data_IF_420214657301
#
_entry.id   IF_420214657301
#
_cell.length_a   1.000
_cell.length_b   1.000
_cell.length_c   1.000
_cell.angle_alpha   90.00
_cell.angle_beta   90.00
_cell.angle_gamma   90.00
#
_symmetry.space_group_name_H-M   'P 1'
#
loop_
_entity.id
_entity.type
_entity.pdbx_description
1 polymer ?
#
# COMPACT_ATOMS: atom_id res chain seq x y z
N UNK A 1 10.48 12.51 -25.59
CA UNK A 1 10.49 10.97 -26.34
C UNK A 1 11.15 10.72 -27.97
N UNK A 2 10.92 11.44 -28.50
CA UNK A 2 11.83 11.36 -29.73
C UNK A 2 13.41 11.27 -29.67
N UNK A 3 13.61 12.34 -29.45
CA UNK A 3 15.15 13.20 -29.02
C UNK A 3 15.80 12.15 -28.30
N UNK A 4 15.21 11.75 -27.13
CA UNK A 4 15.77 11.29 -25.47
C UNK A 4 16.06 9.54 -26.46
N UNK A 5 15.16 9.34 -27.28
CA UNK A 5 15.01 7.47 -28.14
C UNK A 5 16.34 7.71 -28.86
N UNK A 6 16.48 8.84 -29.72
CA UNK A 6 17.84 9.28 -31.05
C UNK A 6 19.34 9.04 -29.59
N UNK A 7 19.02 9.90 -28.79
CA UNK A 7 20.12 9.91 -27.59
C UNK A 7 20.59 8.82 -26.99
N UNK A 8 20.13 7.98 -26.86
CA UNK A 8 19.98 7.13 -26.23
C UNK A 8 20.92 5.99 -27.48
N UNK A 9 20.40 6.00 -28.71
CA UNK A 9 20.89 5.09 -30.25
C UNK A 9 22.20 5.62 -30.17
N UNK A 10 22.43 6.89 -30.37
CA UNK A 10 23.77 7.64 -30.48
C UNK A 10 24.85 7.31 -29.18
N UNK A 11 24.42 7.18 -28.11
CA UNK A 11 25.38 6.75 -26.82
C UNK A 11 26.02 4.97 -27.36
N UNK A 12 25.39 4.52 -28.35
CA UNK A 12 25.43 2.74 -28.71
C UNK A 12 27.04 2.99 -29.34
N UNK A 13 28.18 2.33 -29.37
CA UNK A 13 29.39 2.58 -30.36
C UNK A 13 28.82 1.54 -31.33
N UNK A 14 29.55 2.26 -32.72
CA UNK A 14 29.11 1.63 -34.06
C UNK A 14 29.83 0.40 -34.12
N UNK A 15 31.22 0.41 -33.21
CA UNK A 15 31.42 -0.77 -33.36
C UNK A 15 31.45 -1.95 -32.25
N UNK A 16 29.82 -1.95 -31.55
CA UNK A 16 30.08 -2.51 -30.46
C UNK A 16 30.44 -4.34 -30.45
N UNK A 17 31.02 -4.92 -30.04
CA UNK A 17 31.48 -6.14 -30.02
C UNK A 17 29.71 -7.15 -30.12
N UNK A 18 29.89 -7.99 -31.72
CA UNK A 18 29.03 -8.82 -31.84
C UNK A 18 28.64 -9.81 -30.50
N UNK A 19 29.36 -10.29 -29.83
CA UNK A 19 29.36 -11.25 -28.23
C UNK A 19 29.11 -10.44 -27.46
N UNK A 20 29.04 -8.90 -27.30
CA UNK A 20 28.16 -7.97 -26.09
C UNK A 20 27.20 -7.45 -26.86
N UNK A 21 26.86 -7.44 -27.64
CA UNK A 21 25.49 -7.38 -28.24
C UNK A 21 24.56 -8.32 -27.81
N UNK A 22 24.93 -9.75 -28.10
CA UNK A 22 24.39 -11.10 -28.24
C UNK A 22 24.21 -10.90 -26.23
N UNK A 23 25.03 -10.78 -25.58
CA UNK A 23 25.08 -10.98 -23.96
C UNK A 23 23.71 -10.03 -23.91
N UNK A 24 23.41 -8.63 -24.00
CA UNK A 24 22.57 -8.11 -23.76
C UNK A 24 21.25 -8.67 -24.40
N UNK A 25 21.12 -8.75 -25.64
CA UNK A 25 20.26 -9.02 -26.29
C UNK A 25 19.18 -10.33 -25.63
N UNK A 26 20.14 -11.00 -24.90
CA UNK A 26 20.02 -12.52 -24.15
C UNK A 26 19.56 -12.15 -22.48
N UNK A 27 19.91 -10.84 -22.15
CA UNK A 27 19.52 -10.38 -21.00
C UNK A 27 18.79 -9.07 -20.69
N UNK A 28 17.68 -8.91 -21.28
CA UNK A 28 16.73 -7.74 -21.07
C UNK A 28 16.49 -6.97 -20.53
N UNK A 29 15.74 -7.54 -19.06
CA UNK A 29 16.35 -7.04 -17.97
C UNK A 29 17.09 -6.28 -17.16
N UNK A 30 18.43 -7.17 -17.33
CA UNK A 30 19.25 -6.49 -16.71
C UNK A 30 19.59 -4.98 -18.08
N UNK A 31 19.66 -4.91 -19.32
CA UNK A 31 19.70 -4.02 -20.20
C UNK A 31 18.57 -2.84 -19.81
N UNK A 32 17.81 -3.57 -19.28
CA UNK A 32 16.31 -2.81 -19.15
C UNK A 32 16.42 -2.14 -17.49
N UNK A 33 17.21 -2.63 -16.46
CA UNK A 33 17.29 -1.85 -15.37
C UNK A 33 18.49 -1.21 -15.03
N UNK A 34 19.94 -1.48 -16.32
CA UNK A 34 20.93 -0.53 -16.48
C UNK A 34 20.83 0.75 -17.30
N UNK A 35 19.62 0.82 -18.19
CA UNK A 35 19.38 1.83 -18.57
C UNK A 35 18.62 2.74 -17.94
N UNK A 36 17.24 2.28 -17.02
CA UNK A 36 17.05 2.88 -15.91
C UNK A 36 17.60 3.60 -14.96
N UNK A 37 18.55 2.53 -14.41
CA UNK A 37 19.51 3.42 -13.29
C UNK A 37 20.47 4.78 -14.35
N UNK A 38 20.68 4.40 -15.27
CA UNK A 38 21.71 5.49 -16.31
C UNK A 38 20.79 6.52 -16.62
N UNK A 39 19.38 6.57 -16.60
CA UNK A 39 18.43 7.55 -16.71
C UNK A 39 18.06 8.16 -15.70
N UNK A 40 18.44 7.87 -14.36
CA UNK A 40 18.17 8.15 -13.21
C UNK A 40 16.70 7.63 -12.80
N UNK A 41 16.03 6.85 -13.68
CA UNK A 41 14.88 6.01 -13.35
C UNK A 41 15.05 5.44 -12.54
N UNK A 42 13.93 5.93 -10.99
CA UNK A 42 13.79 5.73 -9.87
C UNK A 42 13.00 4.34 -10.17
N UNK A 43 13.82 2.97 -9.29
CA UNK A 43 12.41 2.21 -9.29
C UNK A 43 11.35 2.46 -8.75
N UNK A 44 10.42 1.75 -9.53
CA UNK A 44 9.12 1.86 -9.02
C UNK A 44 8.37 3.61 -9.39
N UNK A 45 8.92 4.33 -10.98
CA UNK A 45 8.62 5.58 -11.16
C UNK A 45 7.12 5.54 -11.25
N UNK A 46 6.46 4.31 -12.37
CA UNK A 46 5.34 4.66 -12.36
C UNK A 46 4.26 4.59 -11.51
N UNK A 47 4.51 3.95 -10.48
CA UNK A 47 3.61 3.63 -9.65
C UNK A 47 4.18 5.02 -8.42
N UNK A 48 5.36 5.51 -8.28
CA UNK A 48 5.06 7.05 -8.09
C UNK A 48 4.19 7.82 -8.00
N UNK A 49 4.78 8.24 -9.94
CA UNK A 49 3.55 8.94 -10.62
C UNK A 49 2.00 8.57 -10.09
N UNK A 50 1.48 7.68 -10.52
CA UNK A 50 0.50 6.90 -10.38
C UNK A 50 0.25 7.38 -9.20
N UNK A 51 0.54 6.95 -7.72
CA UNK A 51 0.47 7.85 -6.30
C UNK A 51 0.29 9.11 -6.35
N UNK A 52 0.72 10.18 -6.79
CA UNK A 52 1.11 10.94 -7.10
C UNK A 52 -0.24 11.78 -7.75
N UNK A 53 -0.28 11.11 -8.65
CA UNK A 53 -1.65 11.56 -9.44
C UNK A 53 -3.33 11.00 -8.81
N UNK A 54 -3.23 9.92 -8.10
CA UNK A 54 -3.95 9.72 -6.89
C UNK A 54 -4.32 10.81 -6.03
N UNK A 55 -3.43 10.91 -5.14
CA UNK A 55 -3.46 12.25 -3.82
C UNK A 55 -3.99 13.71 -4.51
N UNK A 56 -3.68 13.99 -5.73
CA UNK A 56 -3.63 15.04 -6.39
C UNK A 56 -5.38 15.27 -7.13
N UNK A 57 -5.67 14.16 -7.51
CA UNK A 57 -7.20 13.68 -7.83
C UNK A 57 -8.05 13.26 -6.65
N UNK A 58 -7.85 12.63 -5.63
CA UNK A 58 -8.78 12.39 -4.21
C UNK A 58 -9.20 13.69 -3.38
N UNK A 59 -7.48 14.00 -3.16
CA UNK A 59 -7.08 14.43 -1.55
C UNK A 59 -6.97 16.34 -1.91
N UNK A 60 -6.68 16.82 -3.55
CA UNK A 60 -5.68 18.05 -3.92
C UNK A 60 -4.75 18.19 -3.48
N UNK A 61 -3.93 17.28 -2.57
CA UNK A 61 -2.52 17.33 -2.63
C UNK A 61 -1.34 17.19 -3.35
N UNK A 62 -0.49 17.88 -3.73
CA UNK A 62 0.63 17.69 -4.27
C UNK A 62 1.92 17.06 -3.19
N UNK A 63 2.19 16.15 -3.60
CA UNK A 63 3.29 15.41 -2.59
C UNK A 63 4.33 14.83 -3.75
N UNK A 64 5.48 15.36 -3.05
CA UNK A 64 6.75 14.74 -3.96
C UNK A 64 7.26 13.10 -2.96
N UNK A 65 7.31 12.40 -3.99
CA UNK A 65 8.37 10.91 -3.59
C UNK A 65 9.24 10.64 -4.02
N UNK A 66 10.28 11.68 -4.48
CA UNK A 66 11.29 11.07 -4.94
C UNK A 66 12.25 10.52 -3.56
N UNK A 67 11.98 10.90 -3.02
CA UNK A 67 13.04 10.44 -1.52
C UNK A 67 12.18 9.40 -1.29
N UNK A 68 11.27 8.42 -1.62
CA UNK A 68 10.73 7.70 -0.28
C UNK A 68 11.52 6.17 -0.74
N UNK A 69 11.75 5.88 0.83
CA UNK A 69 12.14 4.61 0.48
C UNK A 69 11.55 3.25 0.30
N UNK A 70 11.24 2.84 -0.68
CA UNK A 70 10.43 1.47 -1.10
C UNK A 70 11.47 0.11 -0.80
N UNK A 71 11.00 -0.59 0.03
CA UNK A 71 11.66 -2.02 0.17
C UNK A 71 11.70 -2.79 -1.10
N UNK A 72 12.27 -3.76 -1.54
CA UNK A 72 12.03 -4.55 -2.38
C UNK A 72 11.18 -5.42 -2.38
N UNK A 73 10.43 -5.39 -3.85
CA UNK A 73 9.09 -6.14 -3.86
C UNK A 73 9.30 -7.81 -3.20
N UNK A 74 8.82 -8.55 -2.52
CA UNK A 74 8.46 -9.60 -2.03
C UNK A 74 7.67 -10.41 -2.81
N UNK A 75 8.12 -11.88 -3.47
CA UNK A 75 6.92 -12.79 -4.03
C UNK A 75 5.39 -12.75 -3.68
N UNK A 76 4.50 -12.46 -4.33
CA UNK A 76 3.07 -12.31 -4.23
C UNK A 76 2.67 -10.74 -2.85
N UNK A 77 3.80 -10.19 -2.52
CA UNK A 77 3.51 -8.22 -2.21
C UNK A 77 3.59 -7.22 -3.29
N UNK A 78 2.12 -7.66 -4.12
CA UNK A 78 2.44 -7.01 -5.62
C UNK A 78 1.60 -5.56 -5.57
N UNK A 79 1.45 -4.87 -4.25
CA UNK A 79 0.57 -3.95 -3.97
C UNK A 79 1.06 -2.89 -3.25
N UNK A 80 1.71 -1.80 -3.88
CA UNK A 80 2.56 -0.80 -3.40
C UNK A 80 1.71 -0.20 -2.54
N UNK A 81 1.50 0.51 -1.61
CA UNK A 81 0.20 1.32 -0.64
C UNK A 81 1.34 2.76 0.05
N UNK A 82 1.59 3.48 -1.03
CA UNK A 82 2.24 4.81 -0.06
C UNK A 82 1.47 5.14 0.68
N UNK A 83 2.20 6.18 2.26
CA UNK A 83 1.14 6.92 2.86
C UNK A 83 1.84 8.17 3.18
N UNK A 84 1.24 9.33 2.85
CA UNK A 84 2.00 10.22 2.31
C UNK A 84 1.75 11.07 3.64
N UNK A 85 2.46 12.32 4.22
CA UNK A 85 2.15 12.94 5.53
C UNK A 85 0.91 13.38 5.50
N UNK A 86 -0.19 13.63 6.55
CA UNK A 86 -1.17 13.83 6.86
C UNK A 86 -2.49 13.22 6.78
N UNK A 87 -1.90 12.10 6.07
CA UNK A 87 -2.80 10.77 6.30
C UNK A 87 -3.11 10.11 7.30
N UNK A 88 -4.13 10.73 8.14
CA UNK A 88 -4.40 10.36 9.29
C UNK A 88 -5.75 9.06 9.41
N UNK A 89 -5.92 8.31 9.70
CA UNK A 89 -7.17 7.32 10.25
C UNK A 89 -8.22 8.30 10.30
N UNK A 90 -8.61 9.62 10.86
CA UNK A 90 -9.89 10.46 10.52
C UNK A 90 -9.81 10.89 9.13
N UNK A 91 -8.74 11.08 8.77
CA UNK A 91 -8.61 12.21 7.44
C UNK A 91 -8.98 11.07 6.79
N UNK A 92 -8.34 9.75 6.41
CA UNK A 92 -8.89 8.96 5.34
C UNK A 92 -10.26 8.41 5.52
N UNK A 93 -10.69 8.03 7.07
CA UNK A 93 -12.24 7.96 7.11
C UNK A 93 -13.17 8.69 6.00
N UNK A 94 -12.81 9.96 6.54
CA UNK A 94 -13.88 11.08 5.78
C UNK A 94 -13.51 11.00 4.00
N UNK A 95 -12.79 11.14 3.84
CA UNK A 95 -12.70 11.09 2.53
C UNK A 95 -13.59 9.49 1.93
N UNK A 96 -13.19 8.14 2.57
CA UNK A 96 -14.55 7.59 2.03
C UNK A 96 -15.61 7.87 2.25
N UNK A 97 -16.10 8.63 3.37
CA UNK A 97 -17.32 8.68 3.75
C UNK A 97 -18.16 10.38 2.94
N UNK A 98 -17.03 10.71 2.07
CA UNK A 98 -17.39 11.76 0.96
C UNK A 98 -17.70 11.05 -0.49
N UNK A 99 -17.54 9.63 -0.65
CA UNK A 99 -17.45 9.15 -1.97
C UNK A 99 -18.53 7.17 -1.57
N UNK A 100 -18.42 7.09 -0.65
CA UNK A 100 -19.44 5.92 -0.08
C UNK A 100 -20.20 6.04 1.49
N UNK A 101 -20.75 5.12 1.64
CA UNK A 101 -21.85 4.95 2.93
C UNK A 101 -20.52 4.54 4.23
N UNK A 102 -20.19 5.02 4.99
CA UNK A 102 -19.29 4.50 6.15
C UNK A 102 -20.12 3.99 7.41
N UNK A 103 -19.36 3.83 8.58
CA UNK A 103 -19.63 3.37 10.28
C UNK A 103 -18.56 2.87 10.59
N UNK A 104 -18.46 3.88 11.78
CA UNK A 104 -17.14 3.62 12.53
C UNK A 104 -18.12 3.41 14.27
N UNK A 105 -17.46 2.54 14.82
CA UNK A 105 -17.81 2.28 16.08
C UNK A 105 -18.06 3.10 16.69
N UNK A 106 -17.15 4.43 17.23
CA UNK A 106 -17.06 5.45 17.97
C UNK A 106 -17.69 6.72 17.26
N UNK A 107 -17.92 7.80 17.92
CA UNK A 107 -18.07 8.86 17.62
C UNK A 107 -16.87 10.06 17.92
N UNK A 108 -16.12 9.18 18.99
CA UNK A 108 -14.88 10.47 18.76
C UNK A 108 -14.31 10.57 17.67
N UNK A 109 -12.83 11.43 17.70
CA UNK A 109 -11.63 11.25 16.54
C UNK A 109 -11.38 10.18 16.23
N UNK A 110 -10.80 9.31 15.14
CA UNK A 110 -9.96 8.15 14.95
C UNK A 110 -8.54 8.68 15.34
N UNK A 111 -8.25 9.78 15.19
CA UNK A 111 -7.21 10.44 15.07
C UNK A 111 -6.37 10.51 17.10
N UNK A 112 -7.60 10.79 17.90
CA UNK A 112 -7.75 10.11 19.19
C UNK A 112 -7.69 9.35 19.87
N UNK A 113 -8.27 7.82 19.31
CA UNK A 113 -8.31 6.73 19.69
C UNK A 113 -7.63 5.63 19.13
N UNK A 114 -7.06 6.03 18.31
CA UNK A 114 -6.07 4.91 17.32
C UNK A 114 -4.63 5.17 17.67
N UNK A 115 -3.77 4.34 17.79
CA UNK A 115 -2.51 4.22 17.99
C UNK A 115 -2.14 2.86 16.61
N UNK A 116 -0.88 3.70 15.63
CA UNK A 116 -0.62 2.57 14.76
C UNK A 116 0.51 2.77 15.02
N UNK A 117 1.16 1.40 14.56
CA UNK A 117 3.22 1.10 14.65
C UNK A 117 3.50 2.02 13.82
N UNK A 118 2.91 2.56 12.50
CA UNK A 118 3.58 3.07 11.29
C UNK A 118 2.44 4.61 11.35
N UNK A 119 2.93 5.37 11.54
CA UNK A 119 2.82 6.71 10.96
C UNK A 119 3.29 7.44 9.95
N UNK A 120 2.96 8.37 9.26
CA UNK A 120 3.69 9.31 8.37
C UNK A 120 3.95 10.86 8.66
N UNK A 121 4.06 10.69 10.05
CA UNK A 121 4.57 11.97 11.15
C UNK A 121 5.98 12.22 10.69
N UNK A 122 6.52 11.71 10.31
CA UNK A 122 8.06 11.63 9.88
C UNK A 122 8.64 11.79 8.40
N UNK A 123 7.46 11.57 7.45
CA UNK A 123 7.11 11.64 6.30
C UNK A 123 6.76 11.23 5.87
N UNK A 124 6.67 10.61 4.43
CA UNK A 124 6.15 10.05 3.58
C UNK A 124 6.38 7.96 3.72
N UNK A 125 5.88 7.19 3.97
CA UNK A 125 6.26 5.64 4.43
C UNK A 125 5.64 5.19 3.08
N UNK A 126 6.06 3.75 2.40
CA UNK A 126 5.50 2.71 2.04
C UNK A 126 5.80 1.42 2.19
N UNK A 127 4.72 0.38 1.79
CA UNK A 127 4.43 -0.43 2.01
C UNK A 127 4.25 -1.93 0.95
N UNK A 128 4.34 -2.64 1.04
CA UNK A 128 3.69 -3.82 -0.23
C UNK A 128 2.92 -4.66 1.09
N UNK A 129 1.42 -4.73 0.26
CA UNK A 129 0.75 -5.80 0.64
C UNK A 129 0.19 -6.84 -0.88
N UNK A 130 -0.35 -7.79 -0.24
CA UNK A 130 -0.87 -8.65 -1.20
C UNK A 130 -1.89 -8.33 -2.05
N UNK A 131 -1.94 -7.87 -3.46
CA UNK A 131 -3.10 -7.79 -4.20
C UNK A 131 -4.35 -8.21 -4.58
N UNK A 132 -5.23 -8.51 -3.65
CA UNK A 132 -6.62 -8.71 -3.55
C UNK A 132 -7.33 -8.36 -2.62
N UNK A 133 -8.41 -9.03 -2.92
CA UNK A 133 -10.13 -8.09 -2.55
C UNK A 133 -10.03 -8.89 -1.36
N UNK A 134 -10.15 -9.76 -0.62
CA UNK A 134 -10.23 -10.18 0.52
C UNK A 134 -8.72 -10.49 1.25
N UNK A 135 -8.54 -9.84 3.21
CA UNK A 135 -7.38 -10.02 3.70
C UNK A 135 -6.98 -11.73 3.44
N UNK A 136 -6.18 -11.83 4.06
CA UNK A 136 -4.65 -13.03 3.67
C UNK A 136 -5.14 -14.02 4.70
N UNK A 137 -5.51 -15.17 3.49
CA UNK A 137 -6.27 -16.19 3.67
C UNK A 137 -5.01 -17.40 4.88
N UNK A 138 -3.37 -17.14 4.40
CA UNK A 138 -2.83 -17.41 5.23
C UNK A 138 -2.49 -16.91 6.67
N UNK A 139 -3.32 -15.57 7.15
CA UNK A 139 -3.71 -15.25 8.61
C UNK A 139 -4.97 -15.29 8.60
N UNK A 140 -5.80 -16.82 8.30
CA UNK A 140 -7.09 -16.84 8.56
C UNK A 140 -6.73 -17.76 10.11
N UNK A 141 -7.48 -17.06 11.28
CA UNK A 141 -7.67 -17.51 12.78
C UNK A 141 -6.60 -17.43 13.57
N UNK A 142 -5.60 -16.16 12.97
CA UNK A 142 -4.50 -15.66 14.27
C UNK A 142 -5.05 -14.67 14.78
N UNK A 143 -4.90 -14.30 15.86
CA UNK A 143 -5.40 -12.90 16.46
C UNK A 143 -4.30 -12.32 16.79
N UNK A 144 -4.37 -11.14 17.22
CA UNK A 144 -4.01 -9.61 17.10
C UNK A 144 -2.35 -9.81 17.73
N UNK A 145 -2.72 -10.69 18.95
CA UNK A 145 -1.93 -11.24 19.89
C UNK A 145 -0.78 -12.13 19.39
N UNK A 146 -1.19 -12.97 18.89
CA UNK A 146 -0.41 -14.21 18.17
C UNK A 146 0.77 -13.73 17.23
N UNK A 147 -0.36 -12.64 16.08
CA UNK A 147 0.63 -11.81 14.79
C UNK A 147 1.52 -10.61 15.70
N UNK A 148 1.59 -10.34 16.77
CA UNK A 148 2.65 -9.78 17.47
C UNK A 148 3.58 -10.57 18.06
N UNK A 149 3.60 -12.00 18.31
CA UNK A 149 4.35 -12.83 19.07
C UNK A 149 5.17 -13.86 18.10
N UNK A 150 4.34 -13.73 17.02
CA UNK A 150 5.44 -14.44 15.74
C UNK A 150 6.22 -13.41 15.38
N UNK A 151 5.94 -12.22 15.49
CA UNK A 151 6.59 -11.06 14.86
C UNK A 151 6.07 -10.37 13.74
N UNK A 152 5.38 -10.67 12.89
CA UNK A 152 4.20 -10.44 11.67
C UNK A 152 4.54 -9.22 11.66
N UNK A 153 4.49 -8.94 10.42
CA UNK A 153 4.38 -7.30 10.53
C UNK A 153 3.06 -7.39 9.51
N UNK A 154 1.76 -6.38 9.85
CA UNK A 154 0.79 -6.38 9.36
C UNK A 154 0.37 -5.23 9.30
N UNK A 155 -0.80 -4.83 8.15
CA UNK A 155 -1.35 -3.66 7.88
C UNK A 155 -1.54 -2.84 9.50
N UNK A 156 -1.77 -1.69 9.11
CA UNK A 156 -2.11 -0.27 10.08
C UNK A 156 -3.75 -0.13 9.29
N UNK A 157 -4.31 0.87 10.43
CA UNK A 157 -6.01 1.03 9.30
C UNK A 157 -5.94 2.13 9.25
N UNK A 158 -4.59 3.15 8.50
CA UNK A 158 -4.62 3.90 7.76
C UNK A 158 -4.05 3.23 6.67
N UNK A 159 -3.17 2.50 6.90
CA UNK A 159 -3.03 1.52 5.33
C UNK A 159 -3.92 0.78 4.53
N UNK A 160 -5.23 0.25 5.56
CA UNK A 160 -6.36 -0.52 4.95
C UNK A 160 -7.06 0.63 4.23
N UNK A 161 -7.59 1.94 4.84
CA UNK A 161 -8.36 2.72 4.50
C UNK A 161 -8.00 3.54 3.50
N UNK A 162 -6.65 3.81 3.24
CA UNK A 162 -5.82 3.52 2.02
C UNK A 162 -5.85 3.15 0.84
N UNK A 163 -5.23 1.78 0.85
CA UNK A 163 -6.04 0.61 -0.18
C UNK A 163 -7.40 0.57 -0.52
N UNK A 164 -8.81 0.75 0.62
CA UNK A 164 -9.54 0.86 0.03
C UNK A 164 -10.04 1.77 -1.06
N UNK A 165 -9.77 3.14 -0.74
CA UNK A 165 -9.28 4.52 -1.67
C UNK A 165 -8.91 4.51 -3.21
N UNK A 166 -7.84 3.51 -2.68
CA UNK A 166 -7.08 3.39 -4.24
C UNK A 166 -8.15 2.73 -5.07
N UNK A 167 -7.90 1.33 -4.69
CA UNK A 167 -8.81 0.20 -5.30
C UNK A 167 -10.23 0.84 -5.53
N UNK A 168 -11.03 1.21 -4.70
CA UNK A 168 -12.38 1.99 -5.12
C UNK A 168 -12.31 3.02 -6.47
N UNK A 169 -11.40 4.11 -6.25
CA UNK A 169 -10.90 5.18 -7.21
C UNK A 169 -10.37 3.96 -8.55
N UNK A 170 -10.09 2.98 -8.12
CA UNK A 170 -9.29 2.02 -9.69
C UNK A 170 -10.64 1.36 -10.73
N UNK A 171 -11.25 0.86 -9.64
CA UNK A 171 -11.86 -0.15 -9.97
C UNK A 171 -13.71 0.23 -10.09
N UNK A 172 -14.24 1.25 -8.92
CA UNK A 172 -15.06 1.24 -8.56
C UNK A 172 -16.17 0.57 -7.97
N UNK A 173 -15.32 -0.71 -7.48
CA UNK A 173 -15.20 -1.91 -6.40
C UNK A 173 -14.71 -1.64 -4.90
N UNK A 174 -15.30 -2.66 -3.88
CA UNK A 174 -14.78 -2.75 -2.61
C UNK A 174 -14.06 -3.60 -2.28
N UNK A 175 -13.18 -3.55 -1.49
CA UNK A 175 -12.43 -4.54 -0.70
C UNK A 175 -13.37 -5.04 0.65
N UNK A 176 -12.89 -6.87 0.96
CA UNK A 176 -13.14 -7.44 2.05
C UNK A 176 -14.67 -7.20 2.16
N UNK A 177 -15.79 -7.65 0.96
CA UNK A 177 -16.74 -7.80 1.07
C UNK A 177 -17.16 -9.15 1.52
N UNK A 178 -16.68 -10.14 1.59
CA UNK A 178 -16.76 -11.50 2.18
C UNK A 178 -15.98 -11.65 4.05
N UNK A 179 -15.05 -10.98 3.68
CA UNK A 179 -13.73 -11.06 5.23
C UNK A 179 -14.06 -9.63 6.12
N UNK A 180 -12.95 -9.83 7.24
CA UNK A 180 -12.98 -8.94 8.15
C UNK A 180 -11.31 -8.42 8.13
N UNK A 181 -11.04 -7.61 7.45
CA UNK A 181 -9.52 -6.99 7.99
C UNK A 181 -8.91 -6.79 9.10
N UNK A 182 -8.70 -7.36 10.24
CA UNK A 182 -8.16 -7.26 11.23
C UNK A 182 -6.67 -6.30 11.10
N UNK A 183 -6.90 -5.02 11.49
CA UNK A 183 -5.46 -4.31 11.18
C UNK A 183 -5.04 -4.40 12.26
N UNK A 184 -4.03 -5.42 12.53
CA UNK A 184 -3.34 -5.42 14.03
C UNK A 184 -2.28 -4.75 14.14
N UNK A 185 -1.67 -3.76 12.72
CA UNK A 185 -0.57 -2.81 13.02
C UNK A 185 -1.27 -1.53 13.88
N UNK A 186 -2.22 -1.57 14.64
CA UNK A 186 -3.36 -0.18 14.69
C UNK A 186 -3.91 -0.71 16.34
N UNK A 187 -3.54 -0.16 17.34
CA UNK A 187 -4.80 -0.48 18.93
C UNK A 187 -5.31 0.98 19.11
N UNK A 188 -5.80 0.90 19.85
CA UNK A 188 -6.63 1.82 21.08
C UNK A 188 -5.88 1.78 22.28
N UNK A 189 -5.93 2.76 22.95
CA UNK A 189 -5.64 2.99 24.18
C UNK A 189 -5.95 1.95 25.52
N UNK A 190 -6.79 1.01 24.92
CA UNK A 190 -6.75 0.00 25.61
C UNK A 190 -6.65 -1.30 24.97
N UNK A 191 -5.69 -0.98 23.73
CA UNK A 191 -4.86 -2.63 23.71
C UNK A 191 -6.24 -3.22 22.20
N UNK A 192 -7.18 -2.42 21.87
CA UNK A 192 -8.34 -3.40 21.50
C UNK A 192 -8.18 -2.62 19.89
N UNK A 193 -8.31 -3.74 18.72
CA UNK A 193 -8.08 -4.01 17.90
C UNK A 193 -8.95 -3.39 16.67
N UNK A 194 -8.43 -2.01 15.83
CA UNK A 194 -9.25 -2.10 14.33
C UNK A 194 -9.87 -3.28 13.83
N UNK A 195 -10.79 -2.85 13.08
CA UNK A 195 -11.11 -3.80 11.78
C UNK A 195 -11.64 -2.93 11.21
N UNK A 196 -11.58 -3.91 9.68
CA UNK A 196 -12.55 -2.58 8.61
C UNK A 196 -13.09 -4.34 7.62
N UNK A 197 -14.20 -3.98 7.73
CA UNK A 197 -15.46 -4.96 6.38
C UNK A 197 -16.22 -4.26 5.69
N UNK A 198 -16.97 -4.64 4.61
CA UNK A 198 -18.09 -4.36 4.17
C UNK A 198 -19.51 -5.14 4.65
N UNK A 199 -20.17 -4.08 5.39
CA UNK A 199 -21.53 -4.97 6.01
C UNK A 199 -23.05 -4.17 5.60
N UNK A 200 -23.89 -5.08 4.38
CA UNK A 200 -24.82 -4.71 4.06
C UNK A 200 -23.77 -3.26 2.59
N UNK A 201 -24.58 -2.29 2.78
CA UNK A 201 -23.97 -0.84 1.68
C UNK A 201 -23.06 -0.51 2.57
N UNK A 202 -22.12 -0.59 3.35
CA UNK A 202 -21.55 0.28 3.99
C UNK A 202 -19.78 -0.07 4.62
N UNK A 203 -19.02 0.67 4.32
CA UNK A 203 -17.66 0.14 5.21
C UNK A 203 -18.06 0.27 6.32
N UNK A 204 -17.50 -0.81 7.59
CA UNK A 204 -17.81 -0.83 8.78
C UNK A 204 -16.29 -0.54 9.26
N UNK A 205 -15.77 0.29 10.27
CA UNK A 205 -14.20 0.62 10.96
C UNK A 205 -14.91 0.01 12.60
N UNK A 206 -14.55 -1.16 12.93
CA UNK A 206 -14.97 -1.78 14.06
C UNK A 206 -13.94 -1.62 15.06
N UNK A 207 -14.35 -2.49 16.12
CA UNK A 207 -13.15 -3.01 17.31
C UNK A 207 -13.11 -4.50 17.36
N UNK A 208 -12.27 -5.24 17.47
CA UNK A 208 -12.05 -6.53 18.42
C UNK A 208 -11.24 -6.80 19.32
N UNK A 209 -11.77 -7.51 20.09
CA UNK A 209 -10.38 -7.67 21.09
C UNK A 209 -9.47 -8.46 20.86
N UNK A 210 -7.90 -8.26 21.06
CA UNK A 210 -6.80 -8.62 20.47
C UNK A 210 -6.49 -10.37 20.82
N UNK A 211 -7.43 -10.73 21.70
CA UNK A 211 -7.67 -12.10 21.49
C UNK A 211 -8.70 -12.94 20.38
N UNK A 212 -9.22 -12.02 20.16
CA UNK A 212 -10.23 -12.69 19.18
C UNK A 212 -9.51 -13.24 18.16
N UNK A 213 -9.86 -14.66 17.61
CA UNK A 213 -9.97 -15.33 16.29
C UNK A 213 -10.98 -16.13 15.54
N UNK A 214 -11.23 -15.85 14.56
CA UNK A 214 -12.25 -16.39 14.12
C UNK A 214 -11.89 -16.40 12.40
N UNK A 215 -12.99 -17.70 11.80
CA UNK A 215 -12.64 -17.76 10.18
C UNK A 215 -12.85 -16.79 9.26
N UNK A 216 -13.39 -15.92 9.67
CA UNK A 216 -13.96 -14.72 8.70
C UNK A 216 -12.84 -13.50 8.99
N UNK A 217 -11.80 -13.77 10.30
CA UNK A 217 -10.84 -12.81 10.73
C UNK A 217 -9.54 -12.87 10.16
N UNK A 218 -9.22 -11.94 9.64
CA UNK A 218 -7.76 -12.07 8.85
C UNK A 218 -7.11 -10.72 8.53
N UNK A 219 -5.92 -10.49 9.04
CA UNK A 219 -4.87 -9.15 8.80
C UNK A 219 -4.06 -9.46 7.42
N UNK A 220 -4.02 -8.39 6.68
CA UNK A 220 -3.18 -8.35 5.78
C UNK A 220 -1.41 -8.10 6.27
N UNK A 221 -0.74 -9.34 5.90
CA UNK A 221 0.91 -9.22 5.92
C UNK A 221 1.27 -8.23 5.16
N UNK A 222 2.47 -6.97 5.91
CA UNK A 222 3.29 -6.24 4.73
C UNK A 222 4.25 -6.50 4.84
N UNK A 223 4.72 -5.93 3.46
CA UNK A 223 6.66 -5.90 3.55
C UNK A 223 6.88 -4.67 3.81
N UNK A 224 7.83 -4.35 4.06
CA UNK A 224 8.56 -2.98 4.86
C UNK A 224 10.02 -2.84 4.69
#
# INVERSE_FOLDING_TARGET
MKELSSAILEAIPANLPTSTAQYWIGNKKRLQKALREALGIQPFFDLLADWQQFYLNVFGGHYDFSDIVISEKKSGFDRLIIVAPGMTPQVLFNKCSGLFKTWKYTNKDLDEVIISDRTPAKGAYAIWLRDRIEADEEMKNISANQIKQQQIITCTLEERILYELKYFKETNQHLDVQKITLCAGSRNQSGVVPNVRWYGSKMFVGWYNPDDQDDLLRARAAVI
#
